data_IF_836939860150
#
_entry.id   IF_836939860150
#
_cell.length_a   1.000
_cell.length_b   1.000
_cell.length_c   1.000
_cell.angle_alpha   90.00
_cell.angle_beta   90.00
_cell.angle_gamma   90.00
#
_symmetry.space_group_name_H-M   'P 1'
#
loop_
_entity.id
_entity.type
_entity.pdbx_description
1 polymer ?
#
# COMPACT_ATOMS: atom_id res chain seq x y z
N UNK A 1 27.38 -33.79 -11.80
CA UNK A 1 26.09 -33.46 -11.83
C UNK A 1 25.16 -33.53 -10.83
N UNK A 2 25.11 -32.12 -10.22
CA UNK A 2 24.43 -32.06 -8.78
C UNK A 2 23.07 -31.57 -9.28
N UNK A 3 21.99 -32.38 -9.13
CA UNK A 3 20.74 -31.83 -9.26
C UNK A 3 20.19 -30.75 -8.06
N UNK A 4 20.04 -29.88 -9.62
CA UNK A 4 18.85 -28.54 -8.58
C UNK A 4 18.05 -29.20 -7.99
N UNK A 5 17.77 -29.63 -6.73
CA UNK A 5 16.53 -29.69 -6.03
C UNK A 5 15.36 -28.79 -6.07
N UNK A 6 15.29 -28.23 -7.25
CA UNK A 6 14.28 -27.09 -7.51
C UNK A 6 14.05 -27.30 -9.36
N UNK A 7 13.47 -28.36 -9.85
CA UNK A 7 12.98 -28.37 -11.20
C UNK A 7 11.87 -27.55 -10.78
N UNK A 8 11.65 -26.70 -10.98
CA UNK A 8 10.44 -25.97 -10.55
C UNK A 8 10.00 -24.98 -11.85
N UNK A 9 8.75 -24.64 -11.79
CA UNK A 9 8.77 -23.22 -13.23
C UNK A 9 8.99 -22.30 -12.70
N UNK A 10 9.62 -21.51 -13.72
CA UNK A 10 10.43 -20.09 -13.60
C UNK A 10 9.57 -18.82 -14.19
N UNK A 11 9.53 -17.95 -13.56
CA UNK A 11 8.72 -16.84 -14.13
C UNK A 11 9.15 -15.97 -15.29
N UNK A 12 8.69 -15.01 -16.20
CA UNK A 12 9.62 -14.38 -17.01
C UNK A 12 10.90 -13.53 -16.83
N UNK A 13 12.02 -13.76 -17.29
CA UNK A 13 13.31 -13.09 -17.05
C UNK A 13 12.95 -11.71 -16.99
N UNK A 14 13.51 -11.11 -16.34
CA UNK A 14 13.54 -9.34 -15.57
C UNK A 14 14.67 -9.21 -15.61
N UNK A 15 15.04 -8.50 -16.69
CA UNK A 15 16.50 -7.64 -16.83
C UNK A 15 16.30 -6.65 -15.90
N UNK A 16 17.60 -6.21 -15.09
CA UNK A 16 17.62 -5.06 -14.28
C UNK A 16 18.98 -4.20 -14.36
N UNK A 17 19.14 -3.29 -14.94
CA UNK A 17 20.19 -2.18 -14.88
C UNK A 17 20.75 -1.93 -13.50
N UNK A 18 20.17 -2.31 -12.48
CA UNK A 18 20.49 -1.49 -11.07
C UNK A 18 20.43 -2.50 -9.96
N UNK A 19 20.59 -2.69 -9.05
CA UNK A 19 20.28 -3.37 -7.78
C UNK A 19 18.97 -2.82 -7.35
N UNK A 20 17.73 -3.71 -6.69
CA UNK A 20 16.28 -2.65 -6.52
C UNK A 20 16.14 -4.29 -5.41
N UNK A 21 14.63 -3.93 -5.37
CA UNK A 21 13.09 -4.73 -5.50
C UNK A 21 12.92 -5.11 -6.87
N UNK A 22 12.31 -6.53 -6.90
CA UNK A 22 11.59 -6.89 -8.24
C UNK A 22 10.19 -7.85 -7.46
N UNK A 23 9.21 -7.99 -8.63
CA UNK A 23 8.03 -8.41 -8.37
C UNK A 23 7.49 -9.38 -9.84
N UNK A 24 7.14 -10.49 -9.14
CA UNK A 24 6.78 -11.32 -9.94
C UNK A 24 5.42 -11.70 -10.06
N UNK A 25 4.15 -11.76 -10.82
CA UNK A 25 2.83 -12.46 -10.90
C UNK A 25 2.57 -13.92 -11.00
N UNK A 26 2.19 -15.05 -10.33
CA UNK A 26 2.36 -16.01 -10.45
C UNK A 26 0.40 -16.47 -10.73
N UNK A 27 0.27 -17.16 -11.79
CA UNK A 27 -1.32 -17.33 -12.10
C UNK A 27 -1.32 -19.05 -12.23
N UNK A 28 -2.69 -19.60 -12.17
CA UNK A 28 -2.66 -20.82 -12.36
C UNK A 28 -2.34 -21.86 -11.12
N UNK A 29 -1.75 -21.32 -10.23
CA UNK A 29 -2.02 -22.00 -8.78
C UNK A 29 -3.28 -22.82 -7.86
N UNK A 30 -3.01 -24.14 -7.97
CA UNK A 30 -4.00 -24.63 -6.77
C UNK A 30 -4.19 -24.45 -5.42
N UNK A 31 -5.35 -24.56 -4.86
CA UNK A 31 -5.73 -24.00 -3.48
C UNK A 31 -4.83 -24.60 -2.37
N UNK A 32 -4.93 -24.08 -1.26
CA UNK A 32 -4.77 -24.91 0.14
C UNK A 32 -3.20 -25.47 -0.31
N UNK A 33 -2.19 -25.08 -1.06
CA UNK A 33 -1.44 -25.26 -1.59
C UNK A 33 -0.15 -24.51 -1.37
N UNK A 34 1.19 -25.07 -0.68
CA UNK A 34 2.11 -24.07 0.03
C UNK A 34 3.25 -24.60 -1.44
N UNK A 35 3.45 -23.29 -1.80
CA UNK A 35 4.93 -23.03 -3.00
C UNK A 35 5.26 -22.89 -2.20
N UNK A 36 6.85 -23.29 -2.82
CA UNK A 36 8.12 -22.63 -2.34
C UNK A 36 8.58 -21.81 -3.58
N UNK A 37 9.59 -20.53 -3.51
CA UNK A 37 9.94 -19.96 -3.97
C UNK A 37 11.58 -19.33 -3.58
N UNK A 38 12.22 -19.23 -4.87
CA UNK A 38 13.69 -18.43 -4.69
C UNK A 38 13.77 -17.41 -5.56
N UNK A 39 14.43 -16.34 -5.04
CA UNK A 39 14.99 -15.63 -6.38
C UNK A 39 15.90 -16.24 -7.06
N UNK A 40 16.14 -15.96 -8.18
CA UNK A 40 17.87 -16.33 -9.30
C UNK A 40 17.84 -15.04 -9.60
N UNK A 41 19.21 -14.77 -9.77
CA UNK A 41 19.85 -13.49 -10.52
C UNK A 41 20.86 -13.83 -11.27
N UNK A 42 21.36 -13.80 -12.37
CA UNK A 42 22.12 -14.02 -13.24
C UNK A 42 22.43 -12.92 -13.75
N UNK A 43 23.90 -13.04 -13.93
CA UNK A 43 24.36 -11.52 -15.31
C UNK A 43 24.76 -12.13 -16.39
N UNK A 44 24.41 -11.95 -17.82
CA UNK A 44 23.64 -12.47 -19.24
C UNK A 44 24.68 -12.95 -19.66
N UNK A 45 25.05 -14.31 -19.74
CA UNK A 45 25.85 -15.18 -20.13
C UNK A 45 27.31 -15.42 -19.65
N UNK A 46 26.97 -14.90 -18.05
CA UNK A 46 27.87 -15.18 -17.28
C UNK A 46 27.56 -16.28 -16.16
N UNK A 47 28.59 -17.04 -15.62
CA UNK A 47 28.33 -17.49 -14.00
C UNK A 47 29.26 -17.13 -12.94
N UNK A 48 28.88 -17.50 -12.04
CA UNK A 48 27.82 -18.23 -11.96
C UNK A 48 26.50 -17.50 -11.63
N UNK A 49 25.32 -18.71 -11.50
CA UNK A 49 24.20 -18.23 -11.11
C UNK A 49 24.05 -17.77 -9.42
N UNK A 50 23.45 -17.05 -9.17
CA UNK A 50 23.42 -16.37 -7.97
C UNK A 50 21.88 -16.91 -7.27
N UNK A 51 21.69 -17.31 -6.09
CA UNK A 51 20.13 -17.96 -5.42
C UNK A 51 20.15 -16.76 -4.25
N UNK A 52 18.63 -16.51 -4.08
CA UNK A 52 18.67 -15.91 -2.74
C UNK A 52 18.31 -16.68 -1.90
N UNK A 53 17.45 -16.62 -0.52
CA UNK A 53 16.83 -17.15 0.08
C UNK A 53 15.74 -18.14 -0.40
N UNK A 54 15.33 -19.52 0.22
CA UNK A 54 13.94 -20.24 0.34
C UNK A 54 12.81 -19.63 0.73
N UNK A 55 11.57 -19.26 0.44
CA UNK A 55 10.65 -18.62 0.33
C UNK A 55 9.78 -19.42 0.16
N UNK A 56 8.45 -19.38 1.12
CA UNK A 56 7.04 -20.21 1.13
C UNK A 56 6.04 -19.29 1.54
N UNK A 57 4.49 -19.67 0.29
CA UNK A 57 3.65 -19.17 0.80
C UNK A 57 2.43 -20.42 0.27
N UNK A 58 1.46 -20.08 1.25
CA UNK A 58 0.39 -20.85 1.21
C UNK A 58 -0.73 -20.59 0.60
N UNK A 59 -1.26 -20.93 -1.06
CA UNK A 59 -2.25 -20.32 -1.40
C UNK A 59 -3.62 -20.88 -1.02
N UNK A 60 -4.61 -19.99 -0.63
CA UNK A 60 -6.10 -19.85 0.04
C UNK A 60 -6.43 -21.01 -0.73
N UNK A 61 -7.74 -21.71 -0.18
CA UNK A 61 -8.60 -22.78 -0.33
C UNK A 61 -9.67 -22.25 -1.19
N UNK A 62 -9.77 -23.30 -2.09
CA UNK A 62 -11.13 -23.25 -2.77
C UNK A 62 -12.07 -23.78 -2.13
N UNK A 63 -13.50 -22.93 -1.53
CA UNK A 63 -14.72 -23.67 -0.73
C UNK A 63 -15.52 -24.65 -1.95
N UNK A 64 -15.21 -25.69 -1.95
CA UNK A 64 -15.95 -26.98 -2.21
C UNK A 64 -17.43 -26.97 -1.91
N UNK A 65 -17.92 -25.91 -1.26
CA UNK A 65 -18.83 -26.30 -0.65
C UNK A 65 -19.81 -27.10 -1.08
N UNK A 66 -19.98 -28.16 -1.51
CA UNK A 66 -21.13 -28.88 -2.28
C UNK A 66 -22.69 -28.85 -1.18
N UNK A 67 -23.55 -27.57 -1.37
CA UNK A 67 -24.87 -28.08 -1.23
C UNK A 67 -25.42 -27.27 0.49
N UNK A 68 -24.55 -26.48 0.61
CA UNK A 68 -25.33 -25.64 2.10
C UNK A 68 -24.94 -24.38 1.45
N UNK A 69 -26.08 -23.19 2.12
CA UNK A 69 -25.37 -21.33 2.27
C UNK A 69 -24.58 -21.58 2.87
N UNK A 70 -23.55 -21.75 2.04
CA UNK A 70 -22.55 -20.95 2.84
C UNK A 70 -22.18 -19.02 2.38
N UNK A 71 -22.50 -18.41 3.57
CA UNK A 71 -22.81 -16.68 3.80
C UNK A 71 -21.43 -16.52 2.69
N UNK A 72 -21.92 -15.45 1.86
CA UNK A 72 -21.09 -15.23 0.56
C UNK A 72 -19.53 -14.83 1.49
N UNK A 73 -18.62 -14.75 0.58
CA UNK A 73 -17.03 -14.29 1.37
C UNK A 73 -16.78 -12.92 0.35
N UNK A 74 -16.82 -11.89 1.04
CA UNK A 74 -16.01 -11.21 0.56
C UNK A 74 -15.30 -10.26 0.45
N UNK A 75 -14.55 -9.68 -0.49
CA UNK A 75 -13.05 -9.41 -0.48
C UNK A 75 -13.11 -8.18 -0.52
N UNK A 76 -12.02 -7.22 -0.49
CA UNK A 76 -11.51 -5.95 -0.80
C UNK A 76 -9.74 -6.27 -1.86
N UNK A 77 -10.08 -5.68 -2.76
CA UNK A 77 -9.21 -5.74 -3.60
C UNK A 77 -8.18 -4.26 -3.30
N UNK A 78 -7.17 -4.61 -3.49
CA UNK A 78 -6.39 -3.60 -3.02
C UNK A 78 -5.23 -3.46 -4.44
N UNK A 79 -4.74 -1.44 -4.30
CA UNK A 79 -3.64 -1.50 -5.39
C UNK A 79 -3.29 -0.32 -4.82
N UNK A 80 -1.62 -0.86 -3.47
CA UNK A 80 -1.25 0.04 -2.68
C UNK A 80 -0.17 0.19 -3.72
N UNK A 81 0.09 1.68 -3.72
CA UNK A 81 2.00 1.93 -4.77
C UNK A 81 1.83 0.37 -5.54
N UNK A 82 1.42 0.20 -6.37
CA UNK A 82 1.32 -0.91 -7.25
C UNK A 82 1.83 -2.24 -7.08
N UNK A 83 1.38 -2.45 -5.46
CA UNK A 83 1.30 -3.87 -5.12
C UNK A 83 -0.40 -4.21 -4.82
N UNK A 84 -0.54 -5.31 -6.12
CA UNK A 84 -1.89 -6.10 -5.74
C UNK A 84 -2.25 -6.98 -4.74
N UNK A 85 -3.06 -6.40 -4.18
CA UNK A 85 -3.73 -7.71 -2.75
C UNK A 85 -5.18 -7.84 -2.55
N UNK A 86 -5.56 -8.78 -2.09
CA UNK A 86 -7.07 -9.27 -1.75
C UNK A 86 -7.11 -9.65 -0.19
N UNK A 87 -7.97 -8.97 0.83
CA UNK A 87 -7.80 -8.97 1.68
C UNK A 87 -9.37 -9.67 2.50
N UNK A 88 -9.91 -10.09 3.28
CA UNK A 88 -11.04 -10.16 3.90
C UNK A 88 -12.05 -9.37 4.58
N UNK A 89 -13.43 -9.26 4.42
CA UNK A 89 -13.90 -8.02 4.73
C UNK A 89 -15.20 -8.41 5.07
N UNK A 90 -16.08 -8.66 6.18
CA UNK A 90 -18.02 -9.00 6.15
C UNK A 90 -18.60 -7.76 5.28
N UNK A 91 -20.04 -8.35 5.09
CA UNK A 91 -20.87 -7.87 4.50
C UNK A 91 -21.10 -6.49 5.40
N UNK A 92 -21.02 -5.96 6.16
CA UNK A 92 -20.94 -4.80 6.85
C UNK A 92 -19.90 -3.60 6.57
N UNK A 93 -18.73 -4.07 6.10
CA UNK A 93 -17.69 -3.33 5.86
C UNK A 93 -16.48 -4.02 6.82
N UNK A 94 -16.53 -4.57 7.76
CA UNK A 94 -15.96 -4.96 8.38
C UNK A 94 -14.21 -5.45 8.04
N UNK A 95 -13.23 -4.84 8.21
CA UNK A 95 -11.85 -5.70 7.79
C UNK A 95 -11.85 -6.45 8.74
N UNK A 96 -11.29 -7.42 8.16
CA UNK A 96 -11.31 -9.08 9.23
C UNK A 96 -9.64 -9.61 9.16
N UNK A 97 -8.68 -8.37 8.76
CA UNK A 97 -6.89 -8.68 9.23
C UNK A 97 -6.79 -7.29 8.71
N UNK A 98 -5.55 -6.98 9.47
CA UNK A 98 -5.12 -5.72 9.43
C UNK A 98 -4.28 -5.49 7.93
N UNK A 99 -4.63 -4.38 7.48
CA UNK A 99 -3.93 -4.30 5.75
C UNK A 99 -2.77 -2.90 6.38
N UNK A 100 -2.23 -3.49 5.98
CA UNK A 100 -0.41 -2.64 6.14
C UNK A 100 0.37 -2.46 4.62
N UNK A 101 0.69 -1.24 3.78
CA UNK A 101 1.26 -1.16 2.85
C UNK A 101 2.16 0.10 2.96
N UNK A 102 3.18 0.32 2.43
CA UNK A 102 4.57 1.44 2.42
C UNK A 102 4.56 1.69 1.29
N UNK A 103 5.03 2.69 0.84
CA UNK A 103 5.07 3.49 -0.72
C UNK A 103 6.26 2.93 -0.70
N UNK A 104 6.88 2.53 -2.45
CA UNK A 104 7.46 2.48 -2.82
C UNK A 104 8.89 2.77 -2.55
N UNK A 105 9.67 5.14 -1.73
CA UNK A 105 9.65 5.07 -1.68
C UNK A 105 9.83 4.54 0.21
N UNK A 106 9.25 3.95 0.67
CA UNK A 106 10.09 4.02 2.25
C UNK A 106 9.23 5.08 2.69
N UNK A 107 8.41 5.78 2.61
CA UNK A 107 8.20 6.98 3.36
C UNK A 107 6.74 7.30 3.93
N UNK A 108 5.92 6.96 3.44
CA UNK A 108 4.01 6.71 3.84
C UNK A 108 4.03 5.13 3.88
N UNK A 109 3.36 5.03 5.28
CA UNK A 109 2.94 3.34 6.02
C UNK A 109 1.59 3.96 5.76
N UNK A 110 0.48 2.63 5.59
CA UNK A 110 -0.58 3.14 5.91
C UNK A 110 -0.62 2.10 6.60
N UNK A 111 -1.88 2.41 7.48
CA UNK A 111 -2.47 0.60 8.47
C UNK A 111 -4.08 1.18 8.56
N UNK A 112 -4.68 -0.26 8.18
CA UNK A 112 -5.72 -0.44 8.02
C UNK A 112 -6.05 -1.42 9.22
N UNK A 113 -6.51 -0.88 10.45
CA UNK A 113 -6.51 -2.18 11.72
C UNK A 113 -7.37 -3.17 11.46
N UNK A 114 -7.26 -4.23 11.72
CA UNK A 114 -8.07 -5.26 11.80
C UNK A 114 -9.70 -4.53 12.60
N UNK A 115 -10.72 -5.44 12.38
CA UNK A 115 -11.96 -4.86 12.89
C UNK A 115 -12.62 -3.29 12.51
N UNK A 116 -11.75 -2.49 11.27
CA UNK A 116 -11.86 -1.28 11.31
C UNK A 116 -13.47 -1.78 10.44
N UNK A 117 -14.72 -0.27 10.02
CA UNK A 117 -15.15 -0.51 8.89
C UNK A 117 -15.15 0.39 8.11
N UNK A 118 -14.84 -0.41 7.28
CA UNK A 118 -14.19 0.11 5.63
C UNK A 118 -15.93 0.43 4.90
N UNK A 119 -16.44 1.57 4.39
CA UNK A 119 -17.34 1.98 3.36
C UNK A 119 -17.09 2.55 2.65
N UNK A 120 -18.26 2.34 1.21
CA UNK A 120 -18.09 3.24 0.19
C UNK A 120 -18.71 4.36 0.28
N UNK A 121 -19.12 5.54 -0.64
CA UNK A 121 -19.99 6.38 -0.61
C UNK A 121 -21.42 6.03 -0.30
N UNK A 122 -22.23 5.22 -0.78
CA UNK A 122 -23.18 4.99 -1.29
C UNK A 122 -23.56 4.02 0.54
N UNK A 123 -22.57 3.69 1.29
CA UNK A 123 -22.62 2.87 2.75
C UNK A 123 -22.24 1.61 2.61
N UNK A 124 -22.56 1.23 1.71
CA UNK A 124 -21.73 -0.63 1.03
C UNK A 124 -20.71 -0.66 1.43
N UNK A 125 -20.41 -2.19 1.72
CA UNK A 125 -18.97 -2.73 1.68
C UNK A 125 -17.54 -2.17 0.84
N UNK A 126 -16.40 -1.57 1.50
CA UNK A 126 -15.82 -1.23 0.66
C UNK A 126 -15.16 -2.47 -0.41
N UNK A 127 -14.74 -2.02 -1.97
CA UNK A 127 -14.91 -3.81 -2.30
C UNK A 127 -13.07 -3.46 -3.07
N UNK A 128 -13.26 -2.33 -3.03
CA UNK A 128 -11.18 -1.76 -3.34
C UNK A 128 -10.60 -0.66 -2.68
N UNK A 129 -9.30 -0.83 -2.75
CA UNK A 129 -8.13 0.15 -2.15
C UNK A 129 -7.67 0.47 -3.12
N UNK A 130 -7.20 2.00 -3.42
CA UNK A 130 -5.84 2.00 -4.22
C UNK A 130 -5.22 3.41 -3.62
N UNK A 131 -3.94 3.13 -3.44
CA UNK A 131 -2.91 4.37 -3.41
C UNK A 131 -1.83 4.33 -4.23
N UNK A 132 -1.56 5.63 -4.84
CA UNK A 132 -0.10 5.69 -5.71
C UNK A 132 0.05 7.34 -5.23
N UNK A 133 1.58 7.31 -5.92
CA UNK A 133 1.85 8.97 -5.72
C UNK A 133 0.76 9.67 -7.15
N UNK A 134 0.32 11.20 -6.21
CA UNK A 134 0.16 11.96 -7.39
C UNK A 134 0.91 12.59 -7.91
N UNK A 135 1.22 12.36 -9.31
CA UNK A 135 2.20 13.13 -9.86
C UNK A 135 1.76 14.26 -10.47
N UNK A 136 0.83 15.00 -10.32
CA UNK A 136 0.33 16.51 -11.00
C UNK A 136 -0.93 16.87 -9.08
N UNK A 137 -0.20 16.99 -8.16
CA UNK A 137 -1.08 17.14 -7.48
C UNK A 137 -1.77 18.89 -7.05
N UNK A 138 -2.77 19.43 -6.79
CA UNK A 138 -3.02 20.40 -6.50
C UNK A 138 -1.70 21.19 -5.91
N UNK A 139 -1.95 22.61 -6.44
CA UNK A 139 -0.74 23.10 -6.33
C UNK A 139 -1.11 24.00 -4.48
N UNK A 140 -0.30 23.52 -3.63
CA UNK A 140 -0.45 24.47 -2.17
C UNK A 140 -0.70 26.00 -1.84
N UNK A 141 -0.97 26.30 -0.84
CA UNK A 141 -1.63 27.87 -0.78
C UNK A 141 0.48 28.63 -1.30
N UNK A 142 -0.16 29.79 -1.28
CA UNK A 142 0.98 30.90 -1.95
C UNK A 142 2.15 30.83 -1.02
N UNK A 143 2.12 31.03 0.18
CA UNK A 143 3.37 30.91 1.08
C UNK A 143 3.45 29.24 1.64
N UNK A 144 3.12 28.29 0.93
CA UNK A 144 3.52 26.88 1.21
C UNK A 144 3.62 25.68 0.29
N UNK A 145 4.68 25.08 0.94
CA UNK A 145 5.63 24.00 0.05
C UNK A 145 5.08 22.46 0.30
N UNK A 146 4.24 21.81 -0.71
CA UNK A 146 4.87 20.09 -0.72
C UNK A 146 6.07 19.46 -0.14
N UNK A 147 6.03 18.94 1.09
CA UNK A 147 7.36 18.54 1.29
C UNK A 147 7.19 16.99 0.93
N UNK A 148 8.38 16.21 -0.04
CA UNK A 148 8.17 15.39 -0.27
C UNK A 148 7.68 15.04 -1.38
N UNK A 149 6.19 13.82 -1.57
CA UNK A 149 5.43 13.40 -2.47
C UNK A 149 4.35 13.40 -2.04
N UNK A 150 3.35 14.05 -2.94
CA UNK A 150 1.77 13.75 -2.65
C UNK A 150 1.14 12.35 -3.04
N UNK A 151 0.23 11.76 -2.23
CA UNK A 151 -0.50 10.45 -2.57
C UNK A 151 -1.57 10.86 -2.72
N UNK A 152 -2.36 10.34 -3.45
CA UNK A 152 -3.59 10.39 -3.89
C UNK A 152 -4.47 8.52 -3.59
N UNK A 153 -5.77 8.61 -2.79
CA UNK A 153 -5.86 7.85 -2.38
C UNK A 153 -7.54 7.44 -3.12
N UNK A 154 -7.79 6.26 -3.25
CA UNK A 154 -9.33 6.08 -3.65
C UNK A 154 -9.44 4.55 -3.44
N UNK A 155 -11.06 4.32 -3.47
CA UNK A 155 -11.80 5.11 -3.97
C UNK A 155 -12.84 6.36 -3.55
N UNK A 156 -13.08 7.79 -3.88
CA UNK A 156 -13.50 9.01 -3.21
C UNK A 156 -14.80 8.48 -2.45
N UNK A 157 -14.72 8.98 -1.53
CA UNK A 157 -16.11 8.88 -0.49
C UNK A 157 -15.89 7.83 0.08
N UNK A 158 -14.91 6.85 -0.08
CA UNK A 158 -14.52 5.90 1.54
C UNK A 158 -14.31 6.66 2.56
N UNK A 159 -15.07 5.82 3.65
CA UNK A 159 -15.02 6.16 4.90
C UNK A 159 -14.63 4.88 6.27
N UNK A 160 -13.69 5.38 6.87
CA UNK A 160 -13.15 4.63 8.34
C UNK A 160 -13.87 4.64 9.19
N UNK A 161 -14.01 3.27 10.57
CA UNK A 161 -14.15 3.33 11.66
C UNK A 161 -14.01 2.47 12.19
N UNK A 162 -12.98 2.47 13.53
CA UNK A 162 -12.21 3.87 13.66
C UNK A 162 -11.40 4.29 12.47
N UNK A 163 -11.05 5.54 12.93
CA UNK A 163 -9.67 6.20 11.36
C UNK A 163 -9.02 5.36 11.38
N UNK A 164 -8.21 5.23 10.52
CA UNK A 164 -6.95 4.39 9.93
C UNK A 164 -5.81 5.24 10.66
N UNK A 165 -4.58 5.09 10.06
CA UNK A 165 -3.32 5.47 10.58
C UNK A 165 -2.59 6.02 9.17
N UNK A 166 -2.12 6.74 9.49
CA UNK A 166 -0.93 7.17 8.24
C UNK A 166 0.51 7.62 9.10
N UNK A 167 1.60 6.88 8.67
CA UNK A 167 3.02 7.18 9.42
C UNK A 167 3.68 7.78 8.34
N UNK A 168 4.07 8.89 8.25
CA UNK A 168 5.20 9.42 7.10
C UNK A 168 6.45 9.88 7.63
N UNK A 169 7.37 9.51 6.77
CA UNK A 169 8.85 9.85 7.25
C UNK A 169 8.49 11.01 6.28
N UNK A 170 9.66 12.07 7.31
CA UNK A 170 10.16 13.08 6.05
C UNK A 170 11.89 13.59 6.06
N UNK A 171 12.23 13.89 5.32
CA UNK A 171 13.85 14.54 5.32
C UNK A 171 13.80 16.08 5.85
N UNK A 172 14.43 16.29 7.07
CA UNK A 172 14.82 17.14 7.79
C UNK A 172 15.55 18.17 7.32
N UNK A 173 16.38 17.81 6.00
CA UNK A 173 17.76 18.36 5.18
C UNK A 173 16.34 18.93 3.91
N UNK A 174 15.49 18.40 3.90
CA UNK A 174 14.82 18.95 2.66
C UNK A 174 14.05 19.84 2.47
N UNK A 175 13.45 20.19 3.99
CA UNK A 175 12.84 21.37 4.46
C UNK A 175 13.37 22.24 4.10
N UNK A 176 12.36 23.41 3.51
CA UNK A 176 12.49 24.67 3.54
C UNK A 176 12.88 25.22 4.76
N UNK A 177 12.97 26.60 4.89
CA UNK A 177 13.05 27.59 5.98
C UNK A 177 11.93 27.81 6.73
N UNK A 178 11.02 26.77 6.71
CA UNK A 178 9.48 25.95 7.39
C UNK A 178 9.44 26.55 8.53
N UNK A 179 7.93 27.31 8.78
CA UNK A 179 7.76 27.05 10.50
C UNK A 179 7.48 26.12 11.82
N UNK A 180 6.29 25.44 10.57
CA UNK A 180 5.86 24.48 10.96
C UNK A 180 5.54 23.00 10.01
N UNK A 181 5.57 22.04 10.19
CA UNK A 181 4.92 20.78 9.24
C UNK A 181 3.80 20.01 10.01
N UNK A 182 2.88 20.20 8.82
CA UNK A 182 1.36 19.50 8.21
C UNK A 182 0.90 18.66 8.00
N UNK A 183 0.46 17.62 8.25
CA UNK A 183 -0.24 16.81 7.18
C UNK A 183 -1.63 17.16 6.66
N UNK A 184 -1.68 17.26 4.97
CA UNK A 184 -3.35 17.96 5.36
C UNK A 184 -3.53 17.03 3.94
N UNK A 185 -5.02 16.85 4.04
CA UNK A 185 -5.81 16.80 2.15
C UNK A 185 -6.02 17.62 2.14
N UNK A 186 -6.83 17.17 0.34
CA UNK A 186 -7.36 18.30 -0.63
C UNK A 186 -8.57 18.31 -0.60
N UNK A 187 -9.48 19.27 0.00
CA UNK A 187 -10.95 18.90 -0.25
C UNK A 187 -10.89 19.59 -1.42
N UNK A 188 -11.61 18.73 -2.61
CA UNK A 188 -12.14 18.59 -3.87
C UNK A 188 -13.16 19.96 -3.92
N UNK A 189 -13.89 19.84 -2.74
CA UNK A 189 -15.24 20.59 -3.34
C UNK A 189 -14.70 22.14 -3.01
N UNK A 190 -14.23 22.68 -1.82
CA UNK A 190 -13.75 23.50 -1.97
C UNK A 190 -12.42 24.06 -2.21
N UNK A 191 -11.74 23.15 -3.18
CA UNK A 191 -10.51 23.46 -4.13
C UNK A 191 -9.73 24.02 -3.21
N UNK A 192 -9.41 23.20 -2.05
CA UNK A 192 -8.09 23.88 -1.07
C UNK A 192 -7.49 22.87 -0.34
N UNK A 193 -6.18 22.84 0.30
CA UNK A 193 -5.89 21.86 1.47
C UNK A 193 -6.11 22.26 2.44
N UNK A 194 -6.67 21.40 3.26
CA UNK A 194 -7.51 21.52 5.11
C UNK A 194 -6.14 20.69 5.61
N UNK A 195 -5.83 21.35 6.77
CA UNK A 195 -4.78 20.42 7.57
C UNK A 195 -5.63 19.62 8.52
N UNK A 196 -4.86 18.37 8.55
CA UNK A 196 -5.45 17.59 9.36
C UNK A 196 -4.66 17.48 10.83
N UNK A 197 -5.16 17.26 12.07
CA UNK A 197 -4.92 16.39 12.96
C UNK A 197 -3.41 15.59 12.81
N UNK A 198 -2.43 15.93 12.89
CA UNK A 198 -1.67 15.25 13.49
C UNK A 198 -0.62 15.42 14.63
N UNK A 199 0.87 14.33 14.51
CA UNK A 199 1.52 14.42 15.88
C UNK A 199 3.30 14.17 14.92
N UNK A 200 3.71 15.27 14.97
CA UNK A 200 5.36 15.61 14.55
C UNK A 200 6.11 14.67 15.39
N UNK A 201 6.97 13.45 15.26
CA UNK A 201 7.92 13.02 15.86
C UNK A 201 9.27 13.97 15.42
N UNK A 202 10.33 15.15 15.82
CA UNK A 202 10.97 15.20 15.12
C UNK A 202 12.62 14.80 15.58
N UNK A 203 12.01 13.60 16.58
CA UNK A 203 13.26 12.84 16.60
C UNK A 203 13.64 11.58 15.79
N UNK A 204 12.21 10.98 15.23
CA UNK A 204 12.16 10.20 14.09
C UNK A 204 11.64 10.45 12.95
N UNK A 205 11.77 12.15 12.82
CA UNK A 205 11.41 12.69 11.51
C UNK A 205 10.12 12.05 10.96
N UNK A 206 9.37 12.10 11.83
CA UNK A 206 8.14 11.22 11.12
C UNK A 206 6.68 12.23 11.84
N UNK A 207 5.77 11.90 11.14
CA UNK A 207 4.43 12.65 11.19
C UNK A 207 3.24 11.52 11.42
N UNK A 208 2.70 11.17 12.05
CA UNK A 208 1.51 10.83 12.27
C UNK A 208 0.06 10.87 12.35
N UNK A 209 -0.99 10.80 11.47
CA UNK A 209 -2.18 11.14 11.73
C UNK A 209 -3.68 10.22 11.87
N UNK A 210 -4.52 10.29 11.80
CA UNK A 210 -5.69 9.53 11.88
C UNK A 210 -6.67 9.94 10.83
N UNK A 211 -6.81 9.21 9.88
CA UNK A 211 -7.48 9.62 8.30
C UNK A 211 -8.95 8.56 8.67
N UNK A 212 -9.97 9.40 7.93
CA UNK A 212 -11.22 8.70 8.25
C UNK A 212 -11.97 8.76 6.81
N UNK A 213 -11.26 9.40 5.44
CA UNK A 213 -11.55 9.22 4.19
C UNK A 213 -10.27 8.67 3.47
N UNK A 214 -10.81 9.02 1.79
CA UNK A 214 -9.68 9.12 1.47
C UNK A 214 -9.88 10.27 0.15
N UNK A 215 -8.79 10.81 -0.51
CA UNK A 215 -8.64 11.75 -0.96
C UNK A 215 -6.92 12.07 -1.78
N UNK A 216 -6.67 13.18 -1.90
CA UNK A 216 -4.97 13.39 -1.88
C UNK A 216 -4.55 13.66 -0.76
N UNK A 217 -3.27 13.30 -0.11
CA UNK A 217 -2.78 14.13 1.01
C UNK A 217 -1.09 13.86 0.76
N UNK A 218 -0.54 15.28 1.43
CA UNK A 218 0.77 15.85 1.05
C UNK A 218 1.21 16.34 2.95
N UNK A 219 2.20 16.18 3.11
CA UNK A 219 2.99 16.92 3.72
C UNK A 219 3.06 18.45 3.70
N UNK A 220 2.70 19.32 4.49
CA UNK A 220 2.53 20.71 4.21
C UNK A 220 3.74 22.04 5.19
N UNK A 221 4.40 22.27 4.08
CA UNK A 221 5.09 22.83 5.29
C UNK A 221 5.38 24.60 4.71
N UNK A 222 4.74 25.72 5.79
CA UNK A 222 4.33 26.60 5.50
C UNK A 222 5.76 27.71 6.09
N UNK A 223 5.91 28.50 4.89
CA UNK A 223 7.18 29.66 5.00
C UNK A 223 6.48 30.94 5.86
N UNK A 224 7.47 31.34 6.47
CA UNK A 224 7.06 32.59 7.58
C UNK A 224 6.94 33.50 7.10
#
# INVERSE_FOLDING_TARGET
GLNSPFNGNETAVQTMDATGPFTASLTGLSPSTTYWFIAKAQVADEEPIYYGLGLRFTTRAISTDGGGWAPPTYYIQTNLFGVEGSYHISSSGKILETIEATSEDGMLTITIPKDTIALDKDGDQLESLEAAVDKSPPAPPEDAHIIGLAYDFGPDGATFDPPITFTWSYDPEALPDVADLFLAYYDEDAGKWVELDCVVDAVNNTITASVSHFTTFAIIGWVP
#
